data_IF_897697190242
#
_entry.id   IF_897697190242
#
_cell.length_a   1.000
_cell.length_b   1.000
_cell.length_c   1.000
_cell.angle_alpha   90.00
_cell.angle_beta   90.00
_cell.angle_gamma   90.00
#
_symmetry.space_group_name_H-M   'P 1'
#
loop_
_entity.id
_entity.type
_entity.pdbx_description
1 polymer ?
#
# COMPACT_ATOMS: atom_id res chain seq x y z
N UNK A 1 16.53 -0.08 -7.21
CA UNK A 1 15.25 0.28 -6.60
C UNK A 1 15.05 -0.67 -5.33
N UNK A 2 15.89 0.78 -3.94
CA UNK A 2 15.64 0.23 -2.52
C UNK A 2 14.57 1.19 -1.58
N UNK A 3 14.20 -0.32 -1.68
CA UNK A 3 12.53 0.00 -0.84
C UNK A 3 12.78 -0.44 0.98
N UNK A 4 12.54 0.50 1.79
CA UNK A 4 12.83 0.35 2.90
C UNK A 4 11.95 -0.76 3.67
N UNK A 5 12.36 -0.86 4.65
CA UNK A 5 11.44 -2.03 5.97
C UNK A 5 10.54 -0.88 6.14
N UNK A 6 9.05 -1.44 6.47
CA UNK A 6 8.03 -0.46 7.34
C UNK A 6 8.44 0.28 8.44
N UNK A 7 8.05 1.48 8.16
CA UNK A 7 7.68 2.07 9.52
C UNK A 7 5.85 1.65 9.76
N UNK A 8 5.27 1.17 10.83
CA UNK A 8 4.25 0.97 11.71
C UNK A 8 3.56 2.41 12.47
N UNK A 9 2.59 2.57 12.09
CA UNK A 9 2.25 3.66 13.06
C UNK A 9 0.04 3.10 13.03
N UNK A 10 0.12 3.48 15.02
CA UNK A 10 -1.65 3.26 15.03
C UNK A 10 -2.58 4.64 14.61
N UNK A 11 -3.54 4.52 14.52
CA UNK A 11 -4.30 5.77 13.42
C UNK A 11 -5.53 5.54 14.42
N UNK A 12 -5.93 6.88 15.13
CA UNK A 12 -7.23 6.96 15.65
C UNK A 12 -7.56 8.18 15.18
N UNK A 13 -8.67 8.36 14.68
CA UNK A 13 -9.81 9.24 13.88
C UNK A 13 -11.23 9.24 13.92
N UNK A 14 -11.52 10.27 13.52
CA UNK A 14 -13.29 10.45 13.16
C UNK A 14 -13.32 11.25 11.73
N UNK A 15 -14.40 11.72 11.49
CA UNK A 15 -14.37 12.76 10.38
C UNK A 15 -13.28 13.93 10.08
N UNK A 16 -13.30 14.71 11.60
CA UNK A 16 -13.08 15.85 11.22
C UNK A 16 -11.24 16.04 11.42
N UNK A 17 -10.43 14.56 12.43
CA UNK A 17 -9.39 14.52 12.75
C UNK A 17 -8.59 13.51 12.93
N UNK A 18 -7.33 13.45 12.92
CA UNK A 18 -7.08 11.87 13.33
C UNK A 18 -5.77 12.55 14.32
N UNK A 19 -5.28 11.40 15.41
CA UNK A 19 -4.20 11.00 15.49
C UNK A 19 -3.19 9.91 15.45
N UNK A 20 -1.89 9.97 15.49
CA UNK A 20 -0.99 9.00 15.31
C UNK A 20 -0.49 8.60 16.11
N UNK A 21 -0.24 7.47 16.56
CA UNK A 21 1.29 6.56 17.44
C UNK A 21 1.93 6.04 17.25
N UNK A 22 3.16 6.06 17.40
CA UNK A 22 4.36 5.60 16.36
C UNK A 22 4.57 4.18 17.51
N UNK A 23 5.41 3.06 17.11
CA UNK A 23 5.63 2.04 17.90
C UNK A 23 6.24 2.41 19.45
N UNK A 24 7.05 3.55 19.16
CA UNK A 24 7.80 4.43 20.56
C UNK A 24 6.60 4.86 21.78
N UNK A 25 5.51 4.94 21.33
CA UNK A 25 4.14 5.40 21.96
C UNK A 25 4.37 6.30 22.01
N UNK A 26 5.23 7.70 20.88
CA UNK A 26 4.82 8.76 20.45
C UNK A 26 3.57 9.13 19.97
N UNK A 27 3.01 10.63 20.06
CA UNK A 27 2.07 10.84 19.20
C UNK A 27 2.29 11.83 18.33
N UNK A 28 3.36 11.14 17.35
CA UNK A 28 3.33 11.75 15.85
C UNK A 28 4.46 11.02 15.33
N UNK A 29 3.98 11.07 13.42
CA UNK A 29 5.53 10.74 12.60
C UNK A 29 6.85 10.79 13.05
N UNK A 30 7.59 10.26 12.65
CA UNK A 30 8.64 10.47 12.59
C UNK A 30 9.26 9.09 11.40
N UNK A 31 10.81 9.30 11.45
CA UNK A 31 11.43 8.60 10.34
C UNK A 31 11.07 8.90 8.87
N UNK A 32 11.01 8.05 8.11
CA UNK A 32 10.53 7.75 6.40
C UNK A 32 9.26 8.52 6.74
N UNK A 33 8.25 8.67 7.48
CA UNK A 33 6.65 9.16 7.40
C UNK A 33 7.10 10.78 7.41
N UNK A 34 8.33 11.28 7.68
CA UNK A 34 8.12 12.80 7.46
C UNK A 34 8.87 13.47 6.02
N UNK A 35 9.94 12.64 5.66
CA UNK A 35 10.52 12.60 4.41
C UNK A 35 10.14 12.65 3.09
N UNK A 36 10.13 13.92 2.60
CA UNK A 36 10.17 14.09 1.04
C UNK A 36 10.35 13.29 -0.37
N UNK A 37 10.20 12.04 0.53
CA UNK A 37 11.26 10.95 -0.77
C UNK A 37 9.46 9.93 -1.20
N UNK A 38 9.75 9.91 -2.14
CA UNK A 38 8.36 8.49 -2.63
C UNK A 38 8.04 7.80 -1.65
N UNK A 39 6.63 7.42 -1.15
CA UNK A 39 6.34 6.32 -0.33
C UNK A 39 4.77 5.81 -0.92
N UNK A 40 4.68 4.58 -0.21
CA UNK A 40 3.91 4.11 -0.37
C UNK A 40 3.53 4.03 0.90
N UNK A 41 1.87 4.04 1.01
CA UNK A 41 1.03 3.64 2.46
C UNK A 41 0.43 3.02 2.43
N UNK A 42 -0.14 1.74 3.15
CA UNK A 42 -1.41 0.78 3.40
C UNK A 42 -1.62 1.37 4.43
N UNK A 43 -2.85 1.53 4.71
CA UNK A 43 -4.14 1.20 5.40
C UNK A 43 -4.64 0.34 6.15
N UNK A 44 -4.72 -0.46 7.09
CA UNK A 44 -5.27 -1.78 7.54
C UNK A 44 -5.94 -1.99 8.48
N UNK A 45 -6.84 -3.28 8.73
CA UNK A 45 -7.82 -3.54 10.11
C UNK A 45 -7.20 -4.37 10.14
N UNK A 46 -7.16 -4.93 11.13
CA UNK A 46 -6.31 -6.93 11.45
C UNK A 46 -5.85 -7.14 10.64
N UNK A 47 -4.54 -6.91 9.74
CA UNK A 47 -3.66 -6.98 9.23
C UNK A 47 -4.68 -7.47 7.41
N UNK A 48 -5.57 -6.78 7.21
CA UNK A 48 -6.46 -7.03 5.91
C UNK A 48 -6.53 -5.46 5.55
N UNK A 49 -5.56 -5.23 4.48
CA UNK A 49 -5.49 -3.75 3.67
C UNK A 49 -7.08 -3.18 3.05
N UNK A 50 -7.52 -1.68 3.79
CA UNK A 50 -8.72 -1.46 3.25
C UNK A 50 -8.46 -0.15 2.03
N UNK A 51 -6.96 0.68 1.77
CA UNK A 51 -6.48 1.53 1.33
C UNK A 51 -5.00 1.80 0.95
N UNK A 52 -4.68 1.69 -0.19
CA UNK A 52 -3.41 1.87 -0.72
C UNK A 52 -3.12 3.03 -1.15
N UNK A 53 -1.90 3.87 -1.01
CA UNK A 53 -1.69 4.98 -1.69
C UNK A 53 -0.26 5.15 -1.72
N UNK A 54 0.26 6.09 -2.58
CA UNK A 54 1.52 6.93 -2.74
C UNK A 54 1.82 8.29 -2.29
N UNK A 55 2.73 8.65 -1.87
CA UNK A 55 2.79 10.33 -1.81
C UNK A 55 4.09 10.81 -2.04
N UNK A 56 4.73 11.98 -2.02
CA UNK A 56 5.88 12.78 -1.73
C UNK A 56 5.37 13.28 -0.77
N UNK A 57 4.75 13.65 -0.44
CA UNK A 57 4.71 14.68 1.32
C UNK A 57 4.93 13.97 2.36
N UNK A 58 5.38 14.50 3.36
CA UNK A 58 5.36 14.25 4.85
C UNK A 58 3.99 13.51 4.92
N UNK A 59 4.03 12.20 5.43
CA UNK A 59 2.56 11.56 5.80
C UNK A 59 1.73 12.28 6.67
N UNK A 60 1.90 13.12 7.12
CA UNK A 60 1.18 14.13 8.25
C UNK A 60 0.56 15.33 7.23
N UNK A 61 1.53 15.59 5.53
CA UNK A 61 0.62 16.41 5.01
C UNK A 61 -0.73 15.67 4.25
N UNK A 62 -0.20 14.41 3.97
CA UNK A 62 -0.71 13.96 2.72
C UNK A 62 -2.45 13.45 3.70
N UNK A 63 -2.06 13.21 4.79
CA UNK A 63 -3.34 12.87 5.54
C UNK A 63 -3.96 13.70 5.85
N UNK A 64 -3.93 15.04 6.27
CA UNK A 64 -4.93 16.30 6.48
C UNK A 64 -4.97 16.86 5.18
N UNK A 65 -4.60 16.69 3.88
CA UNK A 65 -4.72 16.97 2.51
C UNK A 65 -5.89 15.90 2.21
N UNK A 66 -6.26 15.06 2.62
CA UNK A 66 -7.39 13.71 2.55
C UNK A 66 -8.44 13.88 3.68
N UNK A 67 -7.84 14.66 4.62
CA UNK A 67 -9.20 15.02 5.98
C UNK A 67 -9.74 16.45 5.05
N UNK A 68 -8.84 17.14 4.97
CA UNK A 68 -9.36 18.51 4.58
C UNK A 68 -10.09 18.67 3.23
N UNK A 69 -10.32 17.39 2.25
CA UNK A 69 -10.81 17.35 0.98
C UNK A 69 -12.86 17.33 0.70
N UNK A 70 -12.83 18.30 0.22
CA UNK A 70 -14.29 18.35 0.08
C UNK A 70 -15.26 18.02 -1.47
N UNK A 71 -14.22 17.91 -2.00
CA UNK A 71 -14.26 17.41 -3.77
C UNK A 71 -14.45 18.33 -4.58
N UNK A 72 -13.60 19.91 -4.29
CA UNK A 72 -13.92 21.07 -5.57
C UNK A 72 -12.77 20.45 -6.06
N UNK A 73 -11.59 19.48 -6.33
CA UNK A 73 -11.05 19.53 -7.48
C UNK A 73 -11.27 18.26 -7.45
N UNK A 74 -12.58 17.19 -7.74
CA UNK A 74 -12.66 16.13 -8.29
C UNK A 74 -12.10 15.19 -6.75
N UNK A 75 -11.03 15.59 -6.05
CA UNK A 75 -10.26 14.38 -5.00
C UNK A 75 -11.47 14.27 -3.11
N UNK A 76 -11.85 13.42 -3.11
CA UNK A 76 -13.04 13.47 -2.22
C UNK A 76 -12.43 12.81 -1.07
N UNK A 77 -10.93 12.65 -1.28
CA UNK A 77 -10.09 12.61 -0.01
C UNK A 77 -10.34 10.93 0.81
N UNK A 78 -10.44 10.39 1.99
CA UNK A 78 -10.27 9.50 2.46
C UNK A 78 -11.74 8.81 2.98
N UNK A 79 -12.33 8.33 1.81
CA UNK A 79 -13.96 7.64 2.29
C UNK A 79 -14.21 6.79 3.67
N UNK A 80 -13.00 6.08 3.90
CA UNK A 80 -12.85 4.79 5.13
C UNK A 80 -12.98 5.94 6.54
N UNK A 81 -12.03 7.25 6.30
CA UNK A 81 -12.67 7.87 7.90
C UNK A 81 -13.81 8.54 8.11
N UNK A 82 -14.37 8.06 7.27
CA UNK A 82 -16.57 8.54 7.74
C UNK A 82 -16.79 7.02 8.63
N UNK A 83 -16.51 5.83 8.23
CA UNK A 83 -17.16 4.10 8.31
C UNK A 83 -15.97 3.93 9.56
N UNK A 84 -14.97 4.25 9.86
CA UNK A 84 -13.78 3.89 10.86
C UNK A 84 -13.85 4.46 11.86
N UNK A 85 -13.16 3.97 13.03
CA UNK A 85 -12.84 4.98 14.04
C UNK A 85 -10.99 5.01 14.10
N UNK A 86 -10.39 3.65 13.86
CA UNK A 86 -8.83 3.02 14.32
C UNK A 86 -8.31 2.25 12.66
N UNK A 87 -7.61 2.24 12.54
CA UNK A 87 -6.85 1.87 11.30
C UNK A 87 -5.05 1.35 12.13
N UNK A 88 -4.28 0.61 11.06
CA UNK A 88 -2.89 0.94 11.40
C UNK A 88 -2.72 1.20 9.59
N UNK A 89 -1.41 2.00 10.15
CA UNK A 89 -0.67 2.53 8.41
C UNK A 89 0.78 1.98 8.70
N UNK A 90 1.07 1.39 7.11
CA UNK A 90 2.22 0.91 7.33
C UNK A 90 3.18 1.57 6.33
N UNK A 91 3.97 2.21 6.30
CA UNK A 91 4.98 2.79 5.16
C UNK A 91 6.14 2.77 4.64
N UNK A 92 6.35 2.40 3.76
CA UNK A 92 7.51 2.13 2.87
C UNK A 92 8.17 3.48 1.84
N UNK A 93 9.10 3.35 1.93
CA UNK A 93 10.32 4.93 1.22
C UNK A 93 10.65 4.11 -0.11
N UNK A 94 10.64 4.73 -0.98
CA UNK A 94 12.04 4.35 -2.08
C UNK A 94 12.97 5.09 -2.09
N UNK A 95 14.40 4.60 -1.46
CA UNK A 95 15.15 5.54 -1.03
C UNK A 95 16.14 5.81 -1.99
N UNK A 96 16.38 5.43 -2.57
CA UNK A 96 17.07 5.63 -4.01
C UNK A 96 16.50 5.83 -5.47
N UNK A 97 15.30 6.56 -5.21
CA UNK A 97 14.27 7.04 -6.20
C UNK A 97 15.28 7.95 -7.38
N UNK A 98 15.09 7.91 -8.59
CA UNK A 98 15.75 8.72 -9.62
C UNK A 98 15.29 9.82 -9.87
N UNK A 99 15.94 10.67 -9.79
CA UNK A 99 15.60 12.65 -10.10
C UNK A 99 14.87 12.47 -10.91
N UNK A 100 14.61 11.90 -12.32
CA UNK A 100 13.85 11.79 -13.39
C UNK A 100 12.61 11.19 -12.89
N UNK A 101 11.35 11.20 -13.24
CA UNK A 101 9.92 10.99 -12.73
C UNK A 101 10.10 10.21 -11.31
N UNK A 102 10.51 10.59 -10.36
CA UNK A 102 10.83 9.76 -8.90
C UNK A 102 9.66 8.82 -8.51
N UNK A 103 8.75 9.05 -8.97
CA UNK A 103 7.21 8.49 -8.29
C UNK A 103 6.70 6.90 -8.86
N UNK A 104 7.40 7.14 -10.53
CA UNK A 104 6.91 6.33 -11.62
C UNK A 104 7.18 4.57 -10.50
N UNK A 105 8.15 4.24 -9.88
CA UNK A 105 8.88 3.29 -9.14
C UNK A 105 7.82 3.17 -8.20
N UNK A 106 7.30 4.00 -7.37
CA UNK A 106 6.54 3.46 -5.94
C UNK A 106 5.01 3.75 -6.89
N UNK A 107 4.48 3.96 -7.65
CA UNK A 107 2.87 3.95 -8.00
C UNK A 107 2.70 2.43 -8.97
N UNK A 108 3.71 2.56 -9.82
CA UNK A 108 4.24 0.73 -10.06
C UNK A 108 3.80 -0.20 -9.34
N UNK A 109 4.48 -0.17 -8.14
CA UNK A 109 4.66 -0.69 -6.74
C UNK A 109 3.08 -0.83 -6.23
N UNK A 110 2.37 0.65 -6.30
CA UNK A 110 1.39 0.58 -5.62
C UNK A 110 0.42 -0.23 -6.39
N UNK A 111 0.27 -0.12 -8.36
CA UNK A 111 -0.73 -1.13 -8.79
C UNK A 111 -0.62 -2.80 -8.65
N UNK A 112 1.04 -3.13 -8.72
CA UNK A 112 0.94 -4.12 -8.17
C UNK A 112 0.76 -4.86 -6.85
N UNK A 113 0.32 -3.82 -6.08
CA UNK A 113 0.27 -4.41 -4.65
C UNK A 113 -1.62 -4.37 -4.45
N UNK A 114 -2.01 -3.70 -5.10
CA UNK A 114 -3.53 -3.69 -5.62
C UNK A 114 -3.76 -4.95 -6.46
N UNK A 115 -3.56 -5.02 -7.43
CA UNK A 115 -3.61 -6.43 -8.19
C UNK A 115 -3.26 -7.57 -7.15
N UNK A 116 -2.68 -7.76 -6.16
CA UNK A 116 -2.27 -8.87 -5.52
C UNK A 116 -3.50 -8.86 -4.60
N UNK A 117 -4.08 -8.20 -4.34
CA UNK A 117 -5.42 -7.54 -2.81
C UNK A 117 -6.47 -8.35 -4.10
N UNK A 118 -6.48 -7.93 -5.22
CA UNK A 118 -7.85 -8.41 -5.76
C UNK A 118 -7.44 -9.77 -6.18
N UNK A 119 -6.68 -10.33 -6.97
CA UNK A 119 -6.06 -11.63 -7.26
C UNK A 119 -6.76 -12.73 -6.03
N UNK A 120 -6.38 -11.91 -4.95
CA UNK A 120 -6.67 -12.69 -3.62
C UNK A 120 -8.52 -12.64 -3.19
N UNK A 121 -9.18 -12.05 -3.47
CA UNK A 121 -10.71 -11.67 -4.11
C UNK A 121 -11.20 -10.68 -2.86
N UNK A 122 -10.01 -9.88 -2.70
CA UNK A 122 -10.80 -8.71 -2.00
C UNK A 122 -10.52 -7.54 -2.26
N UNK A 123 -11.79 -6.27 -2.61
CA UNK A 123 -11.17 -4.81 -3.06
C UNK A 123 -10.79 -4.37 -1.86
N UNK A 124 -9.52 -3.16 -1.40
CA UNK A 124 -9.24 -2.50 -1.20
C UNK A 124 -11.30 -1.65 -0.96
N UNK A 125 -11.59 -1.75 -0.24
CA UNK A 125 -13.19 -1.27 0.31
C UNK A 125 -13.01 0.38 0.01
N UNK A 126 -12.19 1.40 0.02
CA UNK A 126 -12.51 2.81 -0.57
C UNK A 126 -11.14 3.20 -1.35
N UNK A 127 -11.04 2.11 -2.11
CA UNK A 127 -10.14 2.43 -3.39
C UNK A 127 -10.57 2.92 -4.91
N UNK A 128 -10.39 4.26 -5.17
CA UNK A 128 -11.46 5.13 -6.22
C UNK A 128 -10.23 4.83 -7.02
N UNK A 129 -8.85 5.32 -7.51
CA UNK A 129 -7.67 5.54 -8.52
C UNK A 129 -6.49 4.79 -8.16
N UNK A 130 -6.10 4.38 -9.41
CA UNK A 130 -4.79 3.72 -9.00
C UNK A 130 -4.47 3.92 -11.24
N UNK A 131 -3.14 4.39 -10.85
CA UNK A 131 -2.10 4.13 -12.08
C UNK A 131 -1.60 2.86 -12.47
N UNK A 132 -2.04 2.12 -13.21
CA UNK A 132 -0.85 1.35 -14.51
C UNK A 132 -0.01 1.29 -15.11
N UNK A 133 1.35 1.05 -14.45
CA UNK A 133 2.26 1.16 -15.38
C UNK A 133 3.22 -0.33 -15.79
N UNK A 134 3.71 -0.12 -16.69
CA UNK A 134 4.60 -1.92 -17.36
C UNK A 134 5.14 -1.75 -16.13
N UNK A 135 5.07 -3.15 -15.47
CA UNK A 135 5.85 -3.77 -13.92
C UNK A 135 7.03 -4.34 -14.78
N UNK A 136 8.14 -4.18 -13.80
CA UNK A 136 9.28 -4.86 -13.99
C UNK A 136 9.18 -6.50 -12.85
N UNK A 137 10.27 -7.32 -13.09
CA UNK A 137 10.44 -8.61 -12.38
C UNK A 137 10.72 -7.68 -10.96
N UNK A 138 11.23 -7.01 -10.85
CA UNK A 138 11.68 -5.91 -9.67
C UNK A 138 10.47 -5.52 -8.61
N UNK A 139 9.48 -4.69 -9.28
CA UNK A 139 8.07 -4.22 -8.93
C UNK A 139 7.37 -4.98 -8.35
N UNK A 140 7.52 -6.68 -9.26
CA UNK A 140 6.31 -7.31 -8.76
C UNK A 140 6.94 -8.47 -7.04
N UNK A 141 8.46 -8.88 -7.21
CA UNK A 141 8.75 -9.11 -5.85
C UNK A 141 8.69 -8.22 -5.26
N UNK A 142 9.07 -6.83 -5.48
CA UNK A 142 8.85 -5.76 -3.76
C UNK A 142 7.54 -6.12 -3.21
N UNK A 143 5.93 -6.01 -4.65
CA UNK A 143 4.62 -5.86 -3.99
C UNK A 143 4.70 -7.03 -3.51
N UNK A 144 4.98 -8.56 -3.70
CA UNK A 144 5.09 -9.77 -3.51
C UNK A 144 5.47 -9.25 -1.84
N UNK A 145 6.41 -9.12 -1.74
CA UNK A 145 7.02 -9.02 -0.29
C UNK A 145 6.13 -8.07 0.86
N UNK A 146 5.69 -6.76 -0.10
CA UNK A 146 5.26 -6.50 0.86
C UNK A 146 3.43 -6.75 1.51
N UNK A 147 3.03 -7.82 0.54
CA UNK A 147 1.96 -8.27 0.91
C UNK A 147 1.94 -9.70 1.42
N UNK A 148 3.21 -9.97 1.57
CA UNK A 148 3.84 -10.98 2.55
C UNK A 148 3.71 -10.41 4.51
N UNK A 149 3.18 -9.28 4.60
CA UNK A 149 2.68 -8.84 5.96
C UNK A 149 1.13 -9.06 5.95
N UNK A 150 0.48 -9.03 5.32
CA UNK A 150 -0.71 -8.53 5.53
C UNK A 150 -1.56 -10.18 5.18
N UNK A 151 -2.79 -10.23 5.74
CA UNK A 151 -3.38 -11.64 5.57
C UNK A 151 -4.69 -11.37 4.60
N UNK A 152 -4.63 -12.02 3.72
CA UNK A 152 -5.19 -11.91 2.73
C UNK A 152 -5.94 -13.06 1.92
N UNK A 153 -7.83 -13.46 2.00
CA UNK A 153 -8.70 -14.33 1.89
C UNK A 153 -7.24 -15.16 0.84
N UNK A 154 -7.67 -16.38 1.16
CA UNK A 154 -7.14 -17.80 0.20
C UNK A 154 -8.16 -17.44 -1.02
N UNK A 155 -7.64 -17.49 -2.31
CA UNK A 155 -8.86 -16.70 -2.71
C UNK A 155 -8.98 -18.75 -3.30
N UNK A 156 -10.16 -19.53 -3.51
CA UNK A 156 -9.86 -20.77 -3.95
C UNK A 156 -9.93 -20.72 -5.31
N UNK A 157 -10.13 -19.89 -6.34
CA UNK A 157 -10.05 -19.65 -7.75
C UNK A 157 -8.66 -19.65 -8.60
N UNK A 158 -7.58 -19.23 -7.42
CA UNK A 158 -6.37 -18.85 -7.79
C UNK A 158 -5.63 -20.08 -7.65
N UNK A 159 -5.43 -21.67 -8.42
CA UNK A 159 -4.87 -22.61 -8.05
C UNK A 159 -3.53 -22.43 -8.33
N UNK A 160 -2.84 -22.16 -7.35
CA UNK A 160 -0.86 -22.04 -8.23
C UNK A 160 -0.54 -23.74 -8.56
N UNK A 161 -0.54 -23.45 -10.06
CA UNK A 161 0.00 -24.33 -10.42
C UNK A 161 1.19 -25.07 -10.20
N UNK A 162 0.80 -26.64 -9.60
CA UNK A 162 2.09 -27.38 -9.27
C UNK A 162 3.04 -27.75 -10.48
N UNK A 163 4.32 -27.79 -10.00
CA UNK A 163 5.03 -28.04 -11.42
C UNK A 163 5.10 -29.71 -12.22
N UNK A 164 3.97 -29.42 -12.88
CA UNK A 164 3.81 -30.94 -13.73
C UNK A 164 4.83 -31.43 -13.66
N UNK A 165 5.12 -32.77 -13.05
CA UNK A 165 6.14 -33.64 -13.35
C UNK A 165 6.56 -33.64 -14.99
N UNK A 166 7.63 -33.62 -15.62
CA UNK A 166 7.60 -34.01 -16.91
C UNK A 166 7.43 -35.15 -17.49
N UNK A 167 6.94 -35.61 -18.25
CA UNK A 167 6.49 -36.52 -18.68
C UNK A 167 7.52 -37.47 -19.06
N UNK A 168 7.86 -38.87 -18.29
CA UNK A 168 8.52 -39.53 -18.84
C UNK A 168 8.95 -40.57 -19.94
N UNK A 169 9.45 -39.58 -20.72
CA UNK A 169 9.50 -40.32 -22.00
C UNK A 169 10.07 -42.30 -21.89
N UNK A 170 9.24 -43.08 -22.63
CA UNK A 170 9.04 -44.36 -22.36
C UNK A 170 10.14 -44.75 -23.92
N UNK A 171 11.84 -45.16 -23.27
CA UNK A 171 12.39 -45.39 -24.24
C UNK A 171 11.78 -46.62 -24.73
N UNK A 172 11.42 -46.75 -26.43
CA UNK A 172 11.98 -48.21 -27.00
C UNK A 172 13.00 -48.18 -28.19
#
# INVERSE_FOLDING_TARGET
>A
MRISEPERYKLSFDAASFAVQCQKGTPKFSGIATLKKPKLYIVSIDEKPIYVGVTRQSLRNRLRLGWNANGESGYYGYAWRHHLKEANIDIWCHEDAPEENPVLDIETIEAEVVFLIRSAGQWPLHQTEIHFHPSTPAHRAIAAKIMGRYTLPSNPAVKRDEPQAAPSYCKR
#
